data_IF_986440344979
#
_entry.id   IF_986440344979
#
_cell.length_a   1.000
_cell.length_b   1.000
_cell.length_c   1.000
_cell.angle_alpha   90.00
_cell.angle_beta   90.00
_cell.angle_gamma   90.00
#
_symmetry.space_group_name_H-M   'P 1'
#
loop_
_entity.id
_entity.type
_entity.pdbx_description
1 polymer ?
#
# COMPACT_ATOMS: atom_id res chain seq x y z
N UNK A 1 2.79 14.38 -12.54
CA UNK A 1 2.41 12.93 -12.70
C UNK A 1 1.34 12.80 -12.80
N UNK A 2 0.57 11.86 -13.24
CA UNK A 2 -0.79 11.60 -13.27
C UNK A 2 -1.58 11.59 -12.38
N UNK A 3 -2.57 12.23 -12.09
CA UNK A 3 -3.25 11.53 -10.32
C UNK A 3 -3.48 10.15 -10.64
N UNK A 4 -3.35 9.74 -8.88
CA UNK A 4 -3.66 8.59 -8.46
C UNK A 4 -4.91 7.90 -8.54
N UNK A 5 -5.09 6.59 -9.17
CA UNK A 5 -6.39 6.05 -9.33
C UNK A 5 -6.39 5.16 -8.51
N UNK A 6 -7.38 4.80 -7.61
CA UNK A 6 -7.18 4.16 -6.52
C UNK A 6 -7.32 2.90 -7.08
N UNK A 7 -8.26 2.39 -8.19
CA UNK A 7 -8.38 1.16 -8.74
C UNK A 7 -7.08 0.87 -9.36
N UNK A 8 -6.75 1.25 -10.05
CA UNK A 8 -5.49 0.83 -10.79
C UNK A 8 -3.95 1.05 -10.76
N UNK A 9 -3.70 1.61 -9.47
CA UNK A 9 -2.55 2.07 -9.14
C UNK A 9 -2.42 1.41 -7.66
N UNK A 10 -1.36 0.76 -7.88
CA UNK A 10 -0.68 0.21 -6.21
C UNK A 10 0.31 1.62 -5.62
N UNK A 11 -0.43 2.31 -4.52
CA UNK A 11 0.08 3.43 -3.65
C UNK A 11 1.26 3.50 -3.38
N UNK A 12 2.25 2.48 -2.80
CA UNK A 12 3.47 1.94 -2.73
C UNK A 12 4.14 2.80 -3.78
N UNK A 13 4.26 1.93 -4.63
CA UNK A 13 4.67 1.80 -6.66
C UNK A 13 4.27 3.71 -6.86
N UNK A 14 3.11 4.46 -6.74
CA UNK A 14 2.72 5.27 -6.63
C UNK A 14 3.24 6.68 -6.29
N UNK A 15 3.93 6.29 -4.56
CA UNK A 15 4.17 7.63 -3.78
C UNK A 15 6.06 7.15 -4.16
N UNK A 16 6.87 5.80 -4.30
CA UNK A 16 8.28 5.73 -4.50
C UNK A 16 8.07 6.48 -6.36
N UNK A 17 7.39 6.25 -7.49
CA UNK A 17 7.47 6.84 -8.73
C UNK A 17 7.42 8.55 -7.85
N UNK A 18 6.58 9.07 -7.28
CA UNK A 18 6.57 10.13 -6.83
C UNK A 18 7.87 10.82 -6.30
N UNK A 19 7.70 10.52 -5.06
CA UNK A 19 9.50 10.92 -4.64
C UNK A 19 10.61 10.69 -5.16
N UNK A 20 10.35 9.50 -6.18
CA UNK A 20 11.90 9.96 -7.17
C UNK A 20 11.97 11.31 -8.42
N UNK A 21 10.99 11.17 -8.93
CA UNK A 21 10.40 12.79 -9.91
C UNK A 21 10.69 14.09 -9.05
N UNK A 22 10.16 13.94 -7.55
CA UNK A 22 10.55 15.42 -6.95
C UNK A 22 11.89 15.04 -6.00
N UNK A 23 12.68 14.33 -6.13
CA UNK A 23 13.82 14.21 -5.70
C UNK A 23 14.85 14.70 -6.66
N UNK A 24 14.64 13.83 -8.21
CA UNK A 24 15.29 14.26 -9.53
C UNK A 24 14.77 16.04 -9.79
N UNK A 25 14.31 16.36 -9.34
CA UNK A 25 13.77 18.05 -9.83
C UNK A 25 14.17 18.43 -8.64
N UNK A 26 15.11 18.41 -7.54
CA UNK A 26 15.21 19.20 -6.30
C UNK A 26 14.46 20.12 -5.48
N UNK A 27 13.06 19.15 -5.54
CA UNK A 27 12.05 20.08 -4.80
C UNK A 27 12.01 20.30 -3.68
N UNK A 28 12.03 21.03 -2.91
CA UNK A 28 11.95 21.34 -1.51
C UNK A 28 10.93 20.38 -0.79
N UNK A 29 11.60 19.52 0.10
CA UNK A 29 10.23 19.01 0.86
C UNK A 29 8.68 19.40 1.23
N UNK A 30 8.40 20.65 1.74
CA UNK A 30 7.16 21.47 1.75
C UNK A 30 6.76 21.89 0.62
N UNK A 31 7.17 21.66 -0.44
CA UNK A 31 6.18 21.56 -2.04
C UNK A 31 5.58 20.29 -2.37
N UNK A 32 6.31 18.97 -1.25
CA UNK A 32 5.93 17.70 -1.75
C UNK A 32 4.61 17.68 -1.48
N UNK A 33 4.48 17.92 0.29
CA UNK A 33 3.00 18.07 0.52
C UNK A 33 2.20 18.31 -0.40
N UNK A 34 2.00 19.20 -0.74
CA UNK A 34 1.50 20.17 -1.96
C UNK A 34 1.19 19.44 -3.37
N UNK A 35 2.19 19.15 -3.43
CA UNK A 35 1.94 18.13 -4.81
C UNK A 35 1.68 17.48 -4.64
N UNK A 36 1.43 16.10 -4.17
CA UNK A 36 0.75 15.19 -3.46
C UNK A 36 -0.39 14.93 -3.45
N UNK A 37 -1.36 16.61 -2.76
CA UNK A 37 -2.29 16.80 -2.71
C UNK A 37 -3.06 16.36 -3.68
N UNK A 38 -2.58 17.47 -4.73
CA UNK A 38 -2.66 17.78 -6.09
C UNK A 38 -2.98 16.77 -7.35
N UNK A 39 -2.12 15.31 -7.13
CA UNK A 39 -2.11 14.41 -7.52
C UNK A 39 -3.22 13.60 -6.75
N UNK A 40 -3.69 13.53 -5.77
CA UNK A 40 -4.93 12.41 -4.99
C UNK A 40 -6.31 13.13 -5.51
N UNK A 41 -7.36 12.15 -5.46
CA UNK A 41 -8.75 12.07 -6.03
C UNK A 41 -9.27 10.91 -4.83
N UNK A 42 -10.39 11.12 -4.69
CA UNK A 42 -11.38 10.47 -3.91
C UNK A 42 -11.00 10.16 -2.49
N UNK A 43 -10.71 8.63 -2.19
CA UNK A 43 -10.32 8.65 -0.66
C UNK A 43 -9.24 9.32 -0.72
N UNK A 44 -8.18 9.00 -1.09
CA UNK A 44 -7.24 9.45 -0.69
C UNK A 44 -6.86 10.81 -0.71
N UNK A 45 -7.55 11.73 -1.51
CA UNK A 45 -7.46 13.31 -0.90
C UNK A 45 -8.34 13.24 0.31
N UNK A 46 -9.37 12.41 0.44
CA UNK A 46 -10.53 12.86 1.80
C UNK A 46 -9.39 12.47 3.14
N UNK A 47 -8.51 11.32 3.16
CA UNK A 47 -7.74 10.87 3.93
C UNK A 47 -6.73 12.00 4.38
N UNK A 48 -5.84 12.96 3.23
CA UNK A 48 -5.05 13.75 3.47
C UNK A 48 -5.99 15.05 3.74
N UNK A 49 -6.93 15.30 3.50
CA UNK A 49 -8.16 16.50 4.22
C UNK A 49 -8.54 16.31 5.94
N UNK A 50 -8.21 15.22 6.40
CA UNK A 50 -8.59 15.13 7.82
C UNK A 50 -7.23 15.30 8.51
N UNK A 51 -6.13 15.45 8.15
CA UNK A 51 -5.04 15.61 8.55
C UNK A 51 -4.69 17.30 9.32
N UNK A 52 -4.37 17.83 10.65
CA UNK A 52 -4.43 19.24 10.45
C UNK A 52 -3.56 20.23 9.97
N UNK A 53 -3.91 21.45 9.84
CA UNK A 53 -3.16 22.21 8.57
C UNK A 53 -1.01 22.11 8.89
N UNK A 54 -0.75 21.52 9.92
CA UNK A 54 0.14 21.39 9.83
C UNK A 54 0.97 19.94 9.78
N UNK A 55 -0.17 19.06 10.19
CA UNK A 55 0.27 17.81 9.72
C UNK A 55 0.46 17.70 7.99
N UNK A 56 -0.80 18.53 7.45
CA UNK A 56 -0.62 18.40 5.60
C UNK A 56 0.33 18.83 5.06
N UNK A 57 1.10 19.58 5.66
CA UNK A 57 2.36 21.08 4.94
C UNK A 57 3.65 20.00 5.24
N UNK A 58 3.73 18.44 5.82
CA UNK A 58 5.12 17.51 6.07
C UNK A 58 4.63 16.63 5.44
N UNK A 59 5.43 16.39 4.06
CA UNK A 59 4.54 14.80 3.03
C UNK A 59 4.89 13.94 3.88
N UNK A 60 5.84 13.43 5.36
CA UNK A 60 5.60 12.44 6.02
C UNK A 60 4.26 11.89 6.41
N UNK A 61 3.34 13.34 6.89
CA UNK A 61 2.57 12.85 7.50
C UNK A 61 1.51 11.95 6.76
N UNK A 62 0.95 12.88 5.51
CA UNK A 62 -0.08 12.31 4.44
C UNK A 62 0.36 11.08 3.90
N UNK A 63 2.17 10.66 3.52
CA UNK A 63 2.02 9.49 3.25
C UNK A 63 2.08 8.47 4.25
N UNK A 64 2.28 8.68 5.38
CA UNK A 64 2.10 7.49 6.63
C UNK A 64 0.28 7.78 6.61
N UNK A 65 -0.47 8.36 6.88
CA UNK A 65 -1.65 8.64 6.66
C UNK A 65 -2.87 7.36 5.51
N UNK A 66 -1.79 7.78 4.36
CA UNK A 66 -2.27 7.32 3.28
C UNK A 66 -1.71 5.49 3.19
N UNK A 67 -0.25 5.29 3.99
CA UNK A 67 -0.02 4.02 3.40
C UNK A 67 -0.96 2.55 4.83
N UNK A 68 -1.44 3.72 6.15
CA UNK A 68 -2.22 3.14 6.76
C UNK A 68 -3.38 3.05 6.64
N UNK A 69 -4.17 3.72 5.68
CA UNK A 69 -5.46 3.91 4.91
C UNK A 69 -6.06 2.79 4.14
N UNK A 70 -4.93 3.01 3.45
CA UNK A 70 -5.30 1.52 1.88
C UNK A 70 -4.61 0.19 2.30
N UNK A 71 -4.07 0.41 3.74
CA UNK A 71 -3.51 -1.21 4.12
C UNK A 71 -2.24 -1.17 3.09
N UNK A 72 -1.55 -0.68 3.35
CA UNK A 72 0.16 -1.23 2.39
C UNK A 72 0.84 -1.06 3.33
N UNK A 73 0.68 -2.05 4.11
CA UNK A 73 1.44 -2.84 5.44
C UNK A 73 1.15 -4.11 4.97
N UNK A 74 2.15 -4.59 5.65
CA UNK A 74 2.16 -6.07 5.74
C UNK A 74 1.05 -6.99 6.05
N UNK A 75 0.05 -6.39 6.57
CA UNK A 75 -1.37 -7.17 7.01
C UNK A 75 -2.30 -6.70 5.93
N UNK A 76 -1.80 -5.79 5.54
CA UNK A 76 -3.29 -5.55 4.11
C UNK A 76 -2.74 -5.95 3.00
N UNK A 77 -1.66 -6.31 2.58
CA UNK A 77 -1.05 -6.76 1.27
C UNK A 77 -1.30 -8.51 1.37
N UNK A 78 -1.37 -9.25 3.06
CA UNK A 78 -1.77 -10.41 3.35
C UNK A 78 -3.43 -10.50 2.55
N UNK A 79 -4.31 -9.64 3.70
CA UNK A 79 -5.49 -10.07 3.35
C UNK A 79 -6.05 -9.64 1.83
N UNK A 80 -5.05 -8.66 0.72
CA UNK A 80 -5.56 -8.10 -0.65
C UNK A 80 -5.29 -9.88 -1.15
N UNK A 81 -3.93 -10.14 -0.69
CA UNK A 81 -3.65 -11.75 -1.11
C UNK A 81 -5.06 -13.20 -0.66
N UNK A 82 -5.33 -12.80 0.52
CA UNK A 82 -6.34 -14.12 1.11
C UNK A 82 -7.73 -13.76 0.08
N UNK A 83 -7.98 -12.74 -0.12
CA UNK A 83 -9.53 -12.18 -0.28
C UNK A 83 -9.83 -12.01 -1.85
N UNK A 84 -8.83 -11.58 -2.18
CA UNK A 84 -8.86 -11.19 -3.71
C UNK A 84 -9.46 -12.58 -4.63
N UNK A 85 -10.40 -11.74 -5.49
CA UNK A 85 -11.29 -12.32 -6.27
C UNK A 85 -10.92 -11.93 -7.48
N UNK A 86 -11.40 -13.14 -9.19
CA UNK A 86 -11.32 -12.10 -10.25
C UNK A 86 -12.30 -10.98 -10.01
N UNK A 87 -11.92 -10.02 -11.11
CA UNK A 87 -12.67 -8.33 -11.17
C UNK A 87 -13.29 -9.38 -12.24
N UNK A 88 -14.46 -8.09 -12.75
CA UNK A 88 -15.38 -8.35 -14.21
C UNK A 88 -14.34 -7.89 -15.47
N UNK A 89 -14.68 -8.82 -16.23
CA UNK A 89 -13.84 -8.86 -17.27
C UNK A 89 -11.84 -9.40 -17.27
N UNK A 90 -11.55 -9.47 -16.51
CA UNK A 90 -10.28 -9.68 -16.08
C UNK A 90 -10.04 -11.26 -16.52
N UNK A 91 -8.81 -11.06 -17.24
CA UNK A 91 -8.40 -12.99 -17.65
C UNK A 91 -7.97 -13.67 -16.74
N UNK A 92 -7.98 -14.41 -16.19
CA UNK A 92 -6.72 -15.28 -15.61
C UNK A 92 -5.31 -15.16 -15.35
N UNK A 93 -4.18 -14.68 -16.44
CA UNK A 93 -3.28 -14.31 -16.39
C UNK A 93 -3.08 -12.91 -15.81
N UNK A 94 -4.13 -12.17 -16.22
CA UNK A 94 -4.50 -10.41 -15.31
C UNK A 94 -4.54 -10.92 -13.59
N UNK A 95 -5.48 -11.62 -13.35
CA UNK A 95 -5.55 -12.07 -11.78
C UNK A 95 -4.96 -12.50 -11.30
N UNK A 96 -4.11 -13.52 -12.04
CA UNK A 96 -3.11 -14.25 -11.79
C UNK A 96 -1.99 -13.51 -11.15
N UNK A 97 -0.97 -12.74 -12.11
CA UNK A 97 -0.38 -11.23 -12.50
C UNK A 97 -0.48 -10.44 -11.09
N UNK A 98 -1.52 -10.00 -10.74
CA UNK A 98 -2.15 -9.21 -9.91
C UNK A 98 -2.08 -10.09 -7.98
N UNK A 99 -2.36 -11.08 -8.17
CA UNK A 99 -2.59 -12.13 -6.98
C UNK A 99 -0.92 -11.96 -6.68
N UNK A 100 -0.46 -12.50 -7.53
CA UNK A 100 1.74 -12.63 -6.95
C UNK A 100 1.96 -11.62 -6.75
N UNK A 101 1.65 -10.36 -7.47
CA UNK A 101 2.11 -8.80 -6.87
C UNK A 101 1.52 -8.40 -5.56
N UNK A 102 0.50 -9.07 -5.08
CA UNK A 102 -0.14 -8.89 -3.55
C UNK A 102 1.14 -9.91 -2.59
N UNK A 103 1.39 -10.94 -3.33
CA UNK A 103 1.74 -11.90 -2.30
C UNK A 103 3.16 -11.47 -2.39
N UNK A 104 3.99 -10.72 -3.41
CA UNK A 104 5.62 -10.28 -3.71
C UNK A 104 5.48 -8.94 -2.41
N UNK A 105 4.69 -7.89 -2.29
CA UNK A 105 4.71 -6.57 -1.80
C UNK A 105 4.37 -7.80 -0.16
N UNK A 106 3.42 -8.44 -0.20
CA UNK A 106 3.62 -8.81 1.23
C UNK A 106 4.69 -9.35 2.08
N UNK A 107 5.66 -10.16 1.45
CA UNK A 107 6.87 -10.46 1.33
C UNK A 107 7.72 -9.26 1.91
N UNK A 108 7.90 -8.56 0.66
CA UNK A 108 8.73 -7.25 0.79
C UNK A 108 8.28 -6.28 2.08
N UNK A 109 6.86 -5.85 2.22
CA UNK A 109 6.57 -4.92 3.28
C UNK A 109 7.16 -5.71 5.01
N UNK A 110 6.79 -6.73 4.79
CA UNK A 110 7.16 -7.78 5.85
C UNK A 110 8.45 -8.27 6.06
N UNK A 111 9.39 -7.44 5.28
CA UNK A 111 10.68 -7.87 5.26
C UNK A 111 11.22 -9.50 5.53
N UNK A 112 10.40 -9.93 4.51
CA UNK A 112 10.44 -11.49 4.69
C UNK A 112 11.62 -11.93 3.68
N UNK A 113 12.68 -12.79 4.36
CA UNK A 113 13.91 -13.30 3.46
C UNK A 113 13.71 -14.29 2.25
N UNK A 114 13.72 -14.12 1.12
CA UNK A 114 13.37 -14.59 -0.13
C UNK A 114 13.86 -16.28 0.23
N UNK A 115 13.28 -17.05 1.36
CA UNK A 115 13.96 -18.07 1.35
C UNK A 115 12.81 -19.24 1.65
N UNK A 116 12.80 -20.48 1.31
CA UNK A 116 11.81 -21.50 1.37
C UNK A 116 11.33 -21.03 2.96
N UNK A 117 12.66 -21.52 4.02
CA UNK A 117 12.22 -21.31 5.41
C UNK A 117 11.45 -20.11 6.41
N UNK A 118 11.74 -18.67 5.63
CA UNK A 118 11.15 -18.04 6.00
C UNK A 118 9.86 -17.80 5.49
N UNK A 119 9.15 -17.99 4.14
CA UNK A 119 8.13 -18.59 3.57
C UNK A 119 7.28 -19.14 4.52
N UNK A 120 7.81 -20.49 5.12
CA UNK A 120 7.49 -21.64 5.54
C UNK A 120 6.92 -20.92 7.06
N UNK A 121 7.84 -20.20 7.83
CA UNK A 121 7.54 -20.09 9.18
C UNK A 121 6.29 -18.76 8.90
N UNK A 122 6.51 -18.10 8.08
CA UNK A 122 5.72 -16.36 8.14
C UNK A 122 3.98 -17.09 7.77
N UNK A 123 3.88 -18.31 6.85
CA UNK A 123 2.21 -19.08 6.91
C UNK A 123 2.16 -19.44 7.80
N UNK A 124 3.41 -20.38 8.62
CA UNK A 124 3.06 -21.27 9.73
C UNK A 124 2.45 -20.06 10.96
N UNK A 125 3.00 -18.98 10.90
CA UNK A 125 2.80 -17.79 11.84
C UNK A 125 1.83 -17.37 11.82
N UNK A 126 0.85 -16.91 10.39
CA UNK A 126 -0.15 -16.38 9.57
C UNK A 126 -1.25 -17.46 10.47
N UNK A 127 -1.31 -18.58 10.00
CA UNK A 127 -2.02 -19.75 10.36
C UNK A 127 -2.30 -20.06 12.05
N UNK A 128 -1.27 -20.03 12.74
CA UNK A 128 -1.36 -19.54 14.15
C UNK A 128 -2.63 -19.19 14.55
N UNK A 129 -1.59 -17.86 14.23
CA UNK A 129 -2.53 -16.52 14.46
C UNK A 129 -4.29 -16.51 13.97
N UNK A 130 -4.05 -16.76 13.01
CA UNK A 130 -5.71 -16.96 12.22
C UNK A 130 -6.85 -18.27 13.53
N UNK A 131 -6.01 -18.84 13.76
CA UNK A 131 -6.93 -19.97 14.80
C UNK A 131 -6.85 -19.39 16.20
N UNK A 132 -5.68 -18.50 16.45
CA UNK A 132 -5.62 -18.12 18.31
C UNK A 132 -7.06 -16.85 18.31
N UNK A 133 -6.85 -16.22 17.92
CA UNK A 133 -8.01 -14.70 17.59
C UNK A 133 -9.24 -15.53 17.74
N UNK A 134 -10.03 -16.20 17.17
CA UNK A 134 -11.21 -16.91 17.45
C UNK A 134 -11.22 -16.96 18.93
N UNK A 135 -11.44 -16.05 20.13
CA UNK A 135 -12.09 -16.20 21.40
C UNK A 135 -12.66 -14.86 21.91
N UNK A 136 -13.44 -14.84 20.76
CA UNK A 136 -14.81 -13.63 21.54
C UNK A 136 -15.68 -14.56 21.93
N UNK A 137 -15.92 -13.99 23.60
CA UNK A 137 -17.28 -14.45 24.45
C UNK A 137 -18.11 -13.89 24.42
#
# INVERSE_FOLDING_TARGET
IPPYDERRDDLDAYLKRFECIAKGEDCPEPKWATALSMCLTGEALNVCGRLSPRDSMSYEAPKRALLDRFRFTTEGYREKFRKSKPEEGETASQYTARLQGYFDRWMEVGETPSTYEALRDKILAEQFLSQCHTKTY
#
